data_IF_545866733499
#
_entry.id   IF_545866733499
#
_cell.length_a   1.000
_cell.length_b   1.000
_cell.length_c   1.000
_cell.angle_alpha   90.00
_cell.angle_beta   90.00
_cell.angle_gamma   90.00
#
_symmetry.space_group_name_H-M   'P 1'
#
loop_
_entity.id
_entity.type
_entity.pdbx_description
1 polymer ?
#
# COMPACT_ATOMS: atom_id res chain seq x y z
N UNK A 1 32.22 28.35 13.10
CA UNK A 1 33.32 28.61 13.09
C UNK A 1 33.44 30.07 12.49
N UNK A 2 32.46 30.70 12.27
CA UNK A 2 32.67 32.32 11.77
C UNK A 2 32.70 32.95 13.00
N UNK A 3 31.86 33.14 14.26
CA UNK A 3 31.59 33.96 15.12
C UNK A 3 32.40 33.23 16.34
N UNK A 4 33.43 31.82 16.24
CA UNK A 4 33.82 31.36 17.60
C UNK A 4 35.04 32.10 17.88
N UNK A 5 35.45 32.81 16.95
CA UNK A 5 36.87 33.46 16.87
C UNK A 5 36.63 34.92 18.64
N UNK A 6 35.42 35.08 18.61
CA UNK A 6 35.21 36.32 19.28
C UNK A 6 34.85 36.22 20.75
N UNK A 7 35.08 34.52 21.01
CA UNK A 7 34.89 34.04 21.99
C UNK A 7 36.28 33.90 23.20
N UNK A 8 36.29 34.30 24.61
CA UNK A 8 37.66 34.69 25.10
C UNK A 8 37.79 33.17 25.64
N UNK A 9 36.33 31.84 26.20
CA UNK A 9 36.39 30.95 26.71
C UNK A 9 35.83 31.22 27.99
N UNK A 10 34.76 30.60 28.58
CA UNK A 10 34.01 30.21 30.16
C UNK A 10 32.59 31.10 29.60
N UNK A 11 32.39 31.68 28.29
CA UNK A 11 31.05 32.51 27.88
C UNK A 11 29.89 31.15 28.53
N UNK A 12 28.54 31.40 28.60
CA UNK A 12 27.67 30.24 28.44
C UNK A 12 26.87 30.41 27.67
N UNK A 13 26.93 31.48 27.16
CA UNK A 13 26.01 31.49 25.77
C UNK A 13 26.77 32.81 24.54
N UNK A 14 26.51 32.33 23.32
CA UNK A 14 27.11 33.16 22.06
C UNK A 14 25.67 33.94 21.47
N UNK A 15 25.90 34.88 21.25
CA UNK A 15 24.47 35.37 19.74
C UNK A 15 25.15 35.77 18.94
N UNK A 16 24.82 35.75 17.59
CA UNK A 16 24.96 35.51 16.21
C UNK A 16 23.59 35.64 15.36
N UNK A 17 23.91 36.04 14.25
CA UNK A 17 22.97 36.39 13.18
C UNK A 17 22.54 34.79 12.91
N UNK A 18 21.21 34.52 12.66
CA UNK A 18 20.82 33.16 12.12
C UNK A 18 20.74 33.50 10.53
N UNK A 19 21.54 32.84 9.50
CA UNK A 19 22.00 33.08 8.30
C UNK A 19 20.52 32.35 7.57
N UNK A 20 19.71 31.79 7.88
CA UNK A 20 18.22 31.21 6.85
C UNK A 20 17.76 32.45 7.36
N UNK A 21 17.48 32.74 8.51
CA UNK A 21 16.11 33.60 9.12
C UNK A 21 16.79 35.24 9.23
N UNK A 22 17.75 35.40 8.80
CA UNK A 22 18.23 36.82 9.01
C UNK A 22 17.83 37.65 10.68
N UNK A 23 17.88 36.95 11.74
CA UNK A 23 17.49 37.19 12.68
C UNK A 23 18.76 37.18 14.11
N UNK A 24 18.74 37.93 14.84
CA UNK A 24 19.84 37.21 16.17
C UNK A 24 19.22 35.68 16.96
N UNK A 25 20.22 35.18 16.89
CA UNK A 25 20.00 33.56 17.89
C UNK A 25 21.09 33.29 18.59
N UNK A 26 20.88 33.47 19.77
CA UNK A 26 21.27 32.84 21.24
C UNK A 26 21.53 31.51 21.24
N UNK A 27 23.08 30.60 21.76
CA UNK A 27 23.07 29.76 21.21
C UNK A 27 23.96 29.69 22.72
N UNK A 28 23.54 28.48 22.99
CA UNK A 28 23.76 28.10 24.87
C UNK A 28 25.31 27.08 24.39
N UNK A 29 26.51 27.67 25.22
CA UNK A 29 27.99 26.92 25.40
C UNK A 29 27.65 26.20 26.45
N UNK A 30 29.23 25.07 26.26
CA UNK A 30 29.01 24.87 27.59
C UNK A 30 30.61 26.03 28.16
N UNK A 31 30.42 26.27 29.19
CA UNK A 31 31.69 26.97 29.41
C UNK A 31 32.63 26.30 30.18
N UNK A 32 32.74 25.40 30.28
CA UNK A 32 34.26 24.24 30.61
C UNK A 32 35.13 24.12 28.90
N UNK A 33 33.80 24.25 27.84
CA UNK A 33 34.11 23.91 26.38
C UNK A 33 35.21 25.10 25.61
N UNK A 34 35.88 24.68 25.20
CA UNK A 34 36.64 25.92 24.11
C UNK A 34 35.78 26.08 22.81
N UNK A 35 35.86 27.00 22.01
CA UNK A 35 34.90 26.97 20.89
C UNK A 35 34.74 26.32 20.42
N UNK A 36 36.02 25.97 19.81
CA UNK A 36 36.34 24.76 18.73
C UNK A 36 35.45 23.27 19.61
N UNK A 37 35.08 22.77 20.91
CA UNK A 37 35.16 21.75 21.55
C UNK A 37 32.84 22.00 21.69
N UNK A 38 32.49 23.10 21.72
CA UNK A 38 31.42 23.40 21.40
C UNK A 38 30.99 23.14 20.17
N UNK A 39 31.91 23.86 19.24
CA UNK A 39 30.82 23.34 17.62
C UNK A 39 31.02 22.38 17.34
N UNK A 40 32.09 21.32 17.85
CA UNK A 40 32.14 20.09 17.73
C UNK A 40 31.14 19.27 18.07
N UNK A 41 30.83 19.42 19.67
CA UNK A 41 29.67 19.29 20.19
C UNK A 41 28.38 19.55 19.35
N UNK A 42 27.82 20.41 19.31
CA UNK A 42 27.24 21.07 18.41
C UNK A 42 26.73 20.04 16.75
N UNK A 43 27.99 20.02 15.91
CA UNK A 43 28.36 19.20 14.79
C UNK A 43 28.48 17.52 14.87
N UNK A 44 28.09 16.96 15.94
CA UNK A 44 28.19 15.72 16.13
C UNK A 44 26.58 15.24 16.76
N UNK A 45 26.36 16.40 17.71
CA UNK A 45 24.97 16.30 17.98
C UNK A 45 23.71 16.40 16.49
N UNK A 46 24.15 17.63 15.52
CA UNK A 46 23.91 17.54 14.52
C UNK A 46 23.56 15.92 13.62
N UNK A 47 24.62 15.84 13.65
CA UNK A 47 25.25 14.39 12.39
C UNK A 47 24.40 13.23 13.04
N UNK A 48 24.60 13.18 14.40
CA UNK A 48 23.96 12.18 15.23
C UNK A 48 22.26 12.15 14.59
N UNK A 49 21.40 13.26 14.74
CA UNK A 49 20.10 13.68 14.44
C UNK A 49 19.83 13.44 13.26
N UNK A 50 20.59 13.84 12.44
CA UNK A 50 20.48 13.23 10.97
C UNK A 50 20.47 11.51 10.40
N UNK A 51 21.16 11.50 11.38
CA UNK A 51 21.52 9.85 10.92
C UNK A 51 20.29 9.06 11.57
N UNK A 52 19.49 9.92 12.38
CA UNK A 52 19.11 8.96 13.12
C UNK A 52 17.62 9.20 12.94
N UNK A 53 17.21 10.88 11.72
CA UNK A 53 15.79 11.26 11.08
C UNK A 53 15.99 10.09 9.84
N UNK A 54 16.48 9.97 8.63
CA UNK A 54 17.13 9.47 7.66
C UNK A 54 16.59 7.98 8.28
N UNK A 55 17.22 6.90 9.01
CA UNK A 55 16.74 5.96 9.51
C UNK A 55 15.22 5.88 10.26
N UNK A 56 15.30 6.66 11.08
CA UNK A 56 13.52 6.66 11.38
C UNK A 56 12.30 6.65 9.98
N UNK A 57 12.69 7.58 9.14
CA UNK A 57 12.11 7.43 8.27
C UNK A 57 12.00 6.52 7.14
N UNK A 58 12.93 5.83 6.69
CA UNK A 58 13.12 4.51 6.22
C UNK A 58 12.16 3.42 6.82
N UNK A 59 12.76 3.28 8.14
CA UNK A 59 11.87 2.45 9.14
C UNK A 59 10.20 2.55 8.92
N UNK A 60 9.83 3.89 9.30
CA UNK A 60 8.62 4.23 9.60
C UNK A 60 8.35 3.79 7.42
N UNK A 61 8.31 4.03 6.63
CA UNK A 61 8.28 3.22 5.53
C UNK A 61 7.48 2.11 5.25
N UNK A 62 8.63 1.22 5.50
CA UNK A 62 9.03 -0.09 5.81
C UNK A 62 7.91 -0.90 6.49
N UNK A 63 7.87 -0.21 7.94
CA UNK A 63 6.72 -0.54 8.40
C UNK A 63 5.29 -0.19 7.98
N UNK A 64 5.31 1.08 7.17
CA UNK A 64 3.69 1.17 7.13
C UNK A 64 3.30 0.22 5.76
N UNK A 65 4.27 -0.30 4.87
CA UNK A 65 4.07 -0.89 3.80
C UNK A 65 4.03 -2.78 4.61
N UNK A 66 4.25 -2.69 5.70
CA UNK A 66 3.99 -4.31 6.38
C UNK A 66 2.73 -4.24 6.71
N UNK A 67 2.30 -3.23 7.43
CA UNK A 67 1.06 -2.98 7.62
C UNK A 67 -0.52 -3.08 6.64
N UNK A 68 0.40 -2.37 5.57
CA UNK A 68 -0.68 -2.27 4.26
C UNK A 68 -0.71 -3.79 3.83
N UNK A 69 0.02 -4.24 3.55
CA UNK A 69 -0.20 -5.96 3.35
C UNK A 69 -0.47 -6.64 4.42
N UNK A 70 -0.68 -6.91 5.36
CA UNK A 70 -1.29 -7.39 6.54
C UNK A 70 -2.69 -7.05 6.91
N UNK A 71 -3.31 -5.58 6.12
CA UNK A 71 -4.54 -5.40 6.54
C UNK A 71 -5.14 -5.47 4.92
N UNK A 72 -4.25 -5.98 4.11
CA UNK A 72 -4.72 -6.71 2.67
C UNK A 72 -5.16 -8.68 3.32
N UNK A 73 -4.17 -9.38 3.84
CA UNK A 73 -4.36 -10.40 3.98
C UNK A 73 -5.58 -10.72 5.03
N UNK A 74 -5.15 -9.72 6.03
CA UNK A 74 -7.09 -9.61 6.56
C UNK A 74 -8.10 -9.28 6.06
N UNK A 75 -8.18 -8.92 5.16
CA UNK A 75 -9.45 -8.60 4.12
C UNK A 75 -9.20 -9.81 3.24
N UNK A 76 -8.43 -10.54 3.12
CA UNK A 76 -8.52 -11.36 2.61
C UNK A 76 -9.09 -13.10 3.19
N UNK A 77 -9.05 -12.81 4.47
CA UNK A 77 -9.02 -13.76 5.47
C UNK A 77 -10.73 -13.59 5.03
N UNK A 78 -11.13 -12.43 5.38
CA UNK A 78 -12.41 -11.90 5.64
C UNK A 78 -13.49 -12.13 4.36
N UNK A 79 -12.40 -12.39 3.07
CA UNK A 79 -13.47 -12.76 2.05
C UNK A 79 -13.51 -14.62 1.55
N UNK A 80 -12.24 -15.23 2.12
CA UNK A 80 -12.24 -16.73 2.09
C UNK A 80 -13.39 -17.45 2.62
N UNK A 81 -13.88 -18.41 1.72
CA UNK A 81 -14.89 -19.31 1.86
C UNK A 81 -14.93 -20.63 1.71
N UNK A 82 -13.74 -21.18 1.22
CA UNK A 82 -13.10 -22.82 1.64
C UNK A 82 -11.69 -22.50 1.81
N UNK A 83 -11.45 -23.77 2.44
CA UNK A 83 -10.09 -24.33 2.90
C UNK A 83 -8.77 -24.43 1.56
N UNK A 84 -9.52 -24.04 0.37
CA UNK A 84 -8.22 -23.73 -1.08
C UNK A 84 -7.93 -22.34 -0.63
N UNK A 85 -8.77 -21.44 -0.37
CA UNK A 85 -8.88 -19.97 -0.33
C UNK A 85 -7.93 -19.64 1.00
N UNK A 86 -8.20 -20.64 1.88
CA UNK A 86 -7.16 -19.92 3.33
C UNK A 86 -5.37 -21.04 3.27
N UNK A 87 -5.47 -21.62 2.21
CA UNK A 87 -3.97 -22.70 2.16
C UNK A 87 -3.25 -21.46 0.88
N UNK A 88 -3.96 -20.90 0.20
CA UNK A 88 -3.16 -19.49 -0.71
C UNK A 88 -2.88 -18.36 0.20
N UNK A 89 -3.85 -17.58 1.51
CA UNK A 89 -3.31 -16.85 2.52
C UNK A 89 -2.14 -17.69 3.27
N UNK A 90 -1.94 -18.55 3.90
CA UNK A 90 -1.19 -19.37 4.28
C UNK A 90 0.15 -19.00 4.14
N UNK A 91 -0.29 -19.81 2.22
CA UNK A 91 1.27 -19.58 1.67
C UNK A 91 1.76 -18.07 2.04
N UNK A 92 0.92 -17.05 1.50
CA UNK A 92 1.79 -15.76 1.58
C UNK A 92 2.26 -15.24 2.87
N UNK A 93 1.35 -15.89 3.91
CA UNK A 93 1.81 -14.90 5.12
C UNK A 93 3.09 -16.35 5.42
N UNK A 94 3.28 -16.84 4.80
CA UNK A 94 4.44 -18.21 5.27
C UNK A 94 5.66 -17.48 4.34
N UNK A 95 5.83 -16.64 3.05
CA UNK A 95 7.02 -16.23 1.97
C UNK A 95 7.33 -15.48 2.53
N UNK A 96 6.08 -14.12 3.20
CA UNK A 96 6.60 -12.87 3.61
C UNK A 96 6.51 -13.06 5.23
N UNK A 97 7.07 -14.03 5.65
CA UNK A 97 7.81 -14.67 6.75
C UNK A 97 6.93 -14.09 8.11
N UNK A 98 5.55 -13.66 8.15
CA UNK A 98 4.74 -13.52 9.08
C UNK A 98 4.01 -14.80 9.56
N UNK A 99 4.26 -16.08 9.50
CA UNK A 99 4.28 -17.20 10.46
C UNK A 99 5.30 -18.17 9.74
N UNK A 100 5.96 -18.63 10.93
CA UNK A 100 6.84 -20.06 10.81
C UNK A 100 6.88 -21.23 9.28
N UNK A 101 7.50 -21.22 8.75
CA UNK A 101 7.42 -22.47 8.42
C UNK A 101 7.45 -23.96 8.78
N UNK A 102 6.62 -24.78 8.83
CA UNK A 102 6.54 -25.70 10.04
C UNK A 102 6.38 -26.63 8.38
N UNK A 103 7.41 -27.86 9.26
CA UNK A 103 7.44 -29.12 8.36
C UNK A 103 9.00 -29.15 7.43
N UNK A 104 9.39 -30.05 6.96
CA UNK A 104 10.29 -30.17 5.96
C UNK A 104 9.80 -29.86 4.69
N UNK A 105 10.40 -29.24 4.07
CA UNK A 105 10.10 -28.27 2.52
C UNK A 105 9.50 -29.89 1.45
N UNK A 106 7.84 -29.59 1.96
CA UNK A 106 7.25 -31.34 1.39
C UNK A 106 6.75 -30.10 0.39
N UNK A 107 6.41 -30.91 -0.86
CA UNK A 107 5.68 -30.81 -1.92
C UNK A 107 4.66 -29.79 -2.20
N UNK A 108 5.13 -28.81 -3.14
CA UNK A 108 4.43 -27.42 -3.25
C UNK A 108 2.55 -27.84 -3.32
N UNK A 109 1.99 -27.56 -2.70
CA UNK A 109 0.72 -27.92 -2.67
C UNK A 109 -0.05 -26.82 -4.14
N UNK A 110 -0.80 -28.11 -4.99
CA UNK A 110 -1.18 -27.24 -6.03
C UNK A 110 -2.41 -26.75 -5.58
N UNK A 111 -2.27 -25.40 -5.54
CA UNK A 111 -3.52 -24.76 -5.08
C UNK A 111 -4.58 -24.73 -6.02
N UNK A 112 -5.77 -24.70 -5.86
CA UNK A 112 -7.17 -25.04 -6.55
C UNK A 112 -8.08 -24.12 -6.55
N UNK A 113 -7.91 -23.06 -5.75
CA UNK A 113 -8.79 -21.80 -5.92
C UNK A 113 -8.60 -21.04 -6.99
N UNK A 114 -10.29 -20.64 -7.28
CA UNK A 114 -10.40 -19.82 -8.25
C UNK A 114 -11.11 -18.45 -7.74
N UNK A 115 -10.71 -17.52 -8.51
CA UNK A 115 -11.57 -16.62 -8.49
C UNK A 115 -12.64 -16.40 -8.39
N UNK A 116 -13.75 -15.31 -8.26
CA UNK A 116 -15.26 -15.57 -8.26
C UNK A 116 -15.39 -15.06 -9.35
N UNK A 117 -16.84 -16.09 -10.22
CA UNK A 117 -17.11 -15.07 -11.55
C UNK A 117 -18.52 -15.27 -11.55
N UNK A 118 -18.51 -14.02 -12.01
CA UNK A 118 -20.19 -13.19 -12.18
C UNK A 118 -20.18 -12.71 -13.67
N UNK A 119 -21.31 -12.80 -14.13
CA UNK A 119 -21.96 -12.46 -15.25
C UNK A 119 -22.48 -10.81 -14.88
N UNK A 120 -22.20 -10.06 -15.72
CA UNK A 120 -23.05 -8.75 -15.56
C UNK A 120 -24.60 -8.87 -16.21
N UNK A 121 -25.31 -7.89 -16.02
CA UNK A 121 -26.61 -7.68 -16.42
C UNK A 121 -26.72 -7.97 -17.86
N UNK A 122 -25.46 -7.26 -18.40
CA UNK A 122 -25.92 -6.91 -19.89
C UNK A 122 -24.94 -8.53 -20.80
N UNK A 123 -23.86 -9.20 -19.91
CA UNK A 123 -23.47 -10.10 -20.21
C UNK A 123 -22.18 -10.19 -19.95
N UNK A 124 -21.51 -9.28 -19.55
CA UNK A 124 -19.96 -9.37 -19.50
C UNK A 124 -19.25 -9.63 -18.23
N UNK A 125 -18.47 -10.86 -18.43
CA UNK A 125 -17.95 -11.30 -17.71
C UNK A 125 -17.03 -10.51 -16.67
N UNK A 126 -17.11 -11.28 -15.05
CA UNK A 126 -16.51 -10.12 -14.50
C UNK A 126 -15.68 -10.84 -13.19
N UNK A 127 -14.59 -10.80 -12.73
CA UNK A 127 -13.94 -11.75 -12.18
C UNK A 127 -13.41 -10.84 -10.24
N UNK A 128 -13.47 -11.32 -9.75
CA UNK A 128 -12.97 -10.62 -8.37
C UNK A 128 -11.79 -12.17 -7.66
N UNK A 129 -11.05 -11.23 -7.74
CA UNK A 129 -9.70 -11.76 -6.86
C UNK A 129 -9.72 -12.11 -5.21
N UNK A 130 -9.36 -13.16 -4.60
CA UNK A 130 -10.03 -13.76 -3.01
C UNK A 130 -8.79 -13.26 -2.25
N UNK A 131 -7.90 -13.15 -3.05
CA UNK A 131 -6.19 -12.99 -2.34
C UNK A 131 -5.21 -11.82 -3.36
N UNK A 132 -4.32 -11.81 -2.44
CA UNK A 132 -3.07 -10.75 -3.35
C UNK A 132 -2.82 -11.71 -4.16
N UNK A 133 -2.19 -12.66 -4.10
CA UNK A 133 -2.04 -13.79 -5.16
C UNK A 133 -2.98 -13.38 -6.79
N UNK A 134 -3.92 -13.77 -6.58
CA UNK A 134 -5.24 -13.58 -7.36
C UNK A 134 -5.61 -12.50 -8.18
N UNK A 135 -5.44 -11.41 -7.23
CA UNK A 135 -5.17 -10.31 -7.65
C UNK A 135 -4.48 -9.79 -8.85
N UNK A 136 -2.96 -10.39 -8.65
CA UNK A 136 -1.95 -9.70 -8.97
C UNK A 136 -2.40 -11.26 -10.60
N UNK A 137 -2.76 -12.13 -10.27
CA UNK A 137 -3.08 -13.11 -11.49
C UNK A 137 -4.47 -12.33 -12.60
N UNK A 138 -4.82 -11.90 -12.00
CA UNK A 138 -6.36 -11.48 -12.70
C UNK A 138 -5.66 -10.41 -13.24
N UNK A 139 -4.98 -9.13 -12.56
CA UNK A 139 -4.74 -8.23 -13.43
C UNK A 139 -3.56 -8.02 -14.42
N UNK A 140 -2.55 -8.82 -13.89
CA UNK A 140 -1.63 -8.68 -15.16
C UNK A 140 -1.18 -10.39 -15.82
N UNK A 141 -1.87 -11.30 -15.67
CA UNK A 141 -1.89 -12.46 -16.43
C UNK A 141 -3.11 -12.82 -17.13
N UNK A 142 -4.45 -12.43 -16.75
CA UNK A 142 -5.77 -12.88 -17.36
C UNK A 142 -6.20 -11.76 -17.85
N UNK A 143 -5.88 -10.43 -17.69
CA UNK A 143 -6.51 -9.36 -18.36
C UNK A 143 -6.02 -8.57 -19.16
N UNK A 144 -6.62 -8.28 -20.15
CA UNK A 144 -6.34 -7.86 -21.59
C UNK A 144 -5.81 -6.29 -21.26
N UNK A 145 -5.28 -5.31 -22.27
CA UNK A 145 -5.48 -3.90 -21.91
C UNK A 145 -6.30 -3.09 -21.86
N UNK A 146 -7.38 -3.19 -22.58
CA UNK A 146 -8.70 -2.54 -22.77
C UNK A 146 -9.79 -3.11 -22.01
N UNK A 147 -9.39 -3.91 -21.14
CA UNK A 147 -10.62 -4.86 -19.73
C UNK A 147 -10.12 -3.66 -18.70
N UNK A 148 -11.44 -3.44 -17.90
CA UNK A 148 -11.94 -2.66 -16.92
C UNK A 148 -11.30 -3.38 -15.62
N UNK A 149 -10.18 -2.69 -14.39
CA UNK A 149 -10.02 -2.68 -13.51
C UNK A 149 -10.83 -1.75 -12.82
N UNK A 150 -11.46 -2.40 -11.01
CA UNK A 150 -11.73 -1.89 -10.29
C UNK A 150 -11.35 -2.12 -8.96
N UNK A 151 -10.93 -1.27 -8.04
CA UNK A 151 -10.55 -1.89 -6.73
C UNK A 151 -11.22 -0.38 -5.88
N UNK A 152 -11.71 -0.88 -4.37
CA UNK A 152 -11.50 0.17 -3.67
C UNK A 152 -10.43 1.11 -3.11
N UNK A 153 -11.00 2.50 -3.28
CA UNK A 153 -9.99 3.67 -3.33
C UNK A 153 -9.50 3.60 -1.60
N UNK A 154 -7.82 3.61 -1.55
CA UNK A 154 -7.42 3.72 -0.14
C UNK A 154 -7.76 2.47 0.75
N UNK A 155 -8.41 1.66 0.22
CA UNK A 155 -8.64 0.58 1.04
C UNK A 155 -8.10 -0.99 0.84
N UNK A 156 -7.44 -1.94 1.57
CA UNK A 156 -7.28 -3.29 1.17
C UNK A 156 -8.72 -4.04 0.52
N UNK A 157 -8.85 -4.72 -0.38
CA UNK A 157 -9.77 -5.14 -1.52
C UNK A 157 -9.20 -6.06 -2.38
N UNK A 158 -10.39 -6.36 -3.31
CA UNK A 158 -10.31 -7.43 -4.34
C UNK A 158 -10.30 -6.77 -5.66
N UNK A 159 -8.77 -6.93 -6.65
CA UNK A 159 -8.91 -6.36 -8.05
C UNK A 159 -10.41 -7.06 -8.59
N UNK A 160 -11.25 -6.27 -8.85
CA UNK A 160 -12.39 -6.58 -9.95
C UNK A 160 -12.01 -6.49 -11.65
N UNK A 161 -11.88 -7.22 -12.17
CA UNK A 161 -11.66 -6.90 -14.05
C UNK A 161 -12.87 -7.66 -14.23
N UNK A 162 -13.39 -6.42 -15.11
CA UNK A 162 -14.38 -7.03 -16.34
C UNK A 162 -14.05 -7.06 -17.76
N UNK A 163 -14.42 -8.14 -18.20
CA UNK A 163 -13.56 -8.55 -19.61
C UNK A 163 -14.55 -8.10 -20.87
N UNK A 164 -14.16 -6.93 -21.45
CA UNK A 164 -14.55 -6.21 -22.26
C UNK A 164 -14.92 -6.95 -23.69
N UNK A 165 -13.63 -7.61 -24.11
CA UNK A 165 -14.03 -8.54 -25.66
C UNK A 165 -14.30 -7.75 -26.52
N UNK A 166 -13.69 -6.16 -26.29
CA UNK A 166 -14.10 -5.54 -27.72
C UNK A 166 -14.98 -4.38 -27.72
N UNK A 167 -15.73 -4.21 -26.94
CA UNK A 167 -17.15 -3.82 -26.13
C UNK A 167 -16.89 -2.82 -25.48
N UNK A 168 -18.12 -1.90 -25.65
CA UNK A 168 -18.05 -0.82 -25.02
C UNK A 168 -18.95 -1.50 -23.28
N UNK A 169 -18.18 -0.66 -21.89
CA UNK A 169 -19.52 -0.83 -21.06
C UNK A 169 -20.28 -0.35 -20.83
N UNK A 170 -22.34 -1.17 -20.28
CA UNK A 170 -22.72 0.12 -19.98
C UNK A 170 -22.55 0.38 -18.24
N UNK A 171 -23.37 2.21 -18.42
CA UNK A 171 -22.66 2.20 -16.66
C UNK A 171 -23.29 1.52 -15.51
N UNK A 172 -24.54 0.38 -16.21
CA UNK A 172 -24.89 -0.24 -14.98
C UNK A 172 -23.71 -1.49 -14.95
N UNK A 173 -23.28 -2.11 -15.78
CA UNK A 173 -21.92 -2.81 -15.61
C UNK A 173 -20.85 -1.92 -14.52
N UNK A 174 -20.74 -1.17 -15.00
CA UNK A 174 -20.02 -0.57 -14.23
C UNK A 174 -20.45 -0.16 -12.76
N UNK A 175 -21.72 0.39 -12.57
CA UNK A 175 -22.32 -0.01 -10.90
C UNK A 175 -22.13 -1.32 -10.50
N UNK A 176 -22.51 -2.42 -10.94
CA UNK A 176 -22.29 -3.82 -10.75
C UNK A 176 -20.84 -4.30 -10.10
N UNK A 177 -20.19 -3.72 -11.21
CA UNK A 177 -18.53 -4.06 -10.52
C UNK A 177 -17.71 -3.16 -9.78
N UNK A 178 -18.38 -2.35 -9.58
CA UNK A 178 -18.10 -1.18 -8.28
C UNK A 178 -18.86 -1.64 -7.07
N UNK A 179 -19.72 -2.25 -7.15
CA UNK A 179 -21.07 -2.84 -5.87
C UNK A 179 -19.95 -4.31 -5.78
N UNK A 180 -19.50 -4.81 -6.10
CA UNK A 180 -18.54 -6.14 -6.20
C UNK A 180 -17.37 -5.56 -5.67
N UNK A 181 -16.65 -4.53 -6.27
CA UNK A 181 -15.59 -3.85 -5.93
C UNK A 181 -15.68 -3.64 -4.26
N UNK A 182 -16.73 -3.05 -3.88
CA UNK A 182 -16.98 -2.51 -2.83
C UNK A 182 -17.33 -3.97 -1.61
N UNK A 183 -18.20 -4.82 -1.99
CA UNK A 183 -18.13 -5.39 -1.57
C UNK A 183 -17.40 -6.51 -0.62
N UNK A 184 -16.33 -6.37 -1.52
CA UNK A 184 -14.85 -7.67 -1.47
C UNK A 184 -13.70 -6.79 -1.42
N UNK A 185 -14.20 -5.88 0.03
CA UNK A 185 -12.71 -4.66 0.63
C UNK A 185 -13.11 -4.58 1.98
N UNK A 186 -12.39 -4.12 2.56
CA UNK A 186 -12.53 -3.02 4.30
C UNK A 186 -13.47 -2.62 4.39
N UNK A 187 -14.15 -2.11 3.11
CA UNK A 187 -15.47 -1.10 3.48
C UNK A 187 -16.54 -1.87 3.26
N UNK A 188 -16.64 -3.10 3.31
CA UNK A 188 -17.92 -3.60 2.89
C UNK A 188 -19.28 -3.46 3.83
N UNK A 189 -18.61 -3.34 5.22
CA UNK A 189 -19.78 -2.72 6.28
C UNK A 189 -20.34 -1.16 6.50
N UNK A 190 -19.33 -0.73 5.38
CA UNK A 190 -19.99 0.95 5.20
C UNK A 190 -21.06 1.03 4.01
N UNK A 191 -22.08 1.97 4.63
CA UNK A 191 -23.35 2.41 3.63
C UNK A 191 -23.03 2.67 1.92
N UNK A 192 -21.81 3.35 2.03
CA UNK A 192 -20.96 3.28 0.55
C UNK A 192 -19.30 3.17 0.41
N UNK A 193 -18.77 2.98 -0.39
CA UNK A 193 -17.45 2.88 -0.76
C UNK A 193 -17.13 3.68 -2.03
N UNK A 194 -15.63 4.56 -1.86
CA UNK A 194 -15.73 5.16 -3.41
C UNK A 194 -14.37 3.99 -3.77
N UNK A 195 -14.98 3.75 -5.09
CA UNK A 195 -14.10 3.08 -6.05
C UNK A 195 -13.47 3.49 -7.35
N UNK A 196 -12.14 3.27 -6.95
CA UNK A 196 -11.27 3.63 -8.59
C UNK A 196 -11.59 2.55 -9.46
N UNK A 197 -10.92 3.15 -10.88
CA UNK A 197 -11.83 2.42 -12.39
C UNK A 197 -11.18 3.00 -13.35
N UNK A 198 -9.99 2.18 -14.05
CA UNK A 198 -9.14 2.33 -14.86
C UNK A 198 -9.09 1.80 -16.00
N UNK A 199 -8.89 1.43 -17.40
CA UNK A 199 -8.79 0.46 -18.19
C UNK A 199 -7.11 -0.33 -17.62
N UNK A 200 -7.02 -1.75 -17.39
CA UNK A 200 -5.94 -2.51 -17.08
C UNK A 200 -4.63 -1.79 -17.82
N UNK A 201 -4.70 -1.56 -19.07
CA UNK A 201 -3.45 -0.95 -19.82
C UNK A 201 -2.73 0.18 -18.74
N UNK A 202 -3.48 1.08 -17.99
CA UNK A 202 -2.90 1.92 -16.72
C UNK A 202 -2.71 1.76 -15.82
N UNK A 203 -3.11 0.16 -15.71
CA UNK A 203 -2.33 -0.41 -14.42
C UNK A 203 -0.83 -1.09 -14.09
N UNK A 204 0.02 -0.87 -13.96
CA UNK A 204 1.52 -0.86 -13.60
C UNK A 204 1.60 -1.87 -12.12
N UNK A 205 2.48 -2.68 -12.18
CA UNK A 205 2.96 -3.41 -11.37
C UNK A 205 4.33 -2.72 -10.33
N UNK A 206 4.36 -2.80 -9.24
CA UNK A 206 4.96 -2.01 -8.11
C UNK A 206 6.99 -3.37 -8.04
N UNK A 207 7.18 -2.72 -8.73
CA UNK A 207 8.57 -3.91 -8.34
C UNK A 207 8.98 -3.81 -7.02
N UNK A 208 9.36 -5.29 -6.79
CA UNK A 208 9.59 -5.67 -5.42
C UNK A 208 8.45 -5.62 -4.22
N UNK A 209 7.45 -4.99 -4.71
CA UNK A 209 6.06 -4.84 -3.82
C UNK A 209 5.92 -6.14 -3.33
N UNK A 210 5.00 -6.25 -2.42
CA UNK A 210 3.83 -8.13 -2.43
C UNK A 210 3.05 -7.70 -3.74
N UNK A 211 2.25 -8.99 -3.71
CA UNK A 211 1.61 -9.35 -4.58
C UNK A 211 0.08 -8.28 -4.33
N UNK A 212 -0.43 -8.00 -5.16
CA UNK A 212 -1.90 -7.45 -5.28
C UNK A 212 -1.60 -5.72 -5.11
N UNK A 213 -0.18 -4.89 -5.00
CA UNK A 213 0.10 -4.00 -4.67
C UNK A 213 0.04 -3.45 -6.41
N UNK A 214 -0.49 -2.38 -6.50
CA UNK A 214 -0.46 -1.70 -7.93
C UNK A 214 -0.23 -0.15 -8.09
N UNK A 215 0.25 -0.12 -8.56
CA UNK A 215 0.23 1.93 -9.00
C UNK A 215 -0.66 1.99 -10.31
N UNK A 216 -1.17 3.41 -10.33
CA UNK A 216 -1.98 3.92 -11.22
C UNK A 216 -2.16 5.28 -11.41
N UNK A 217 -2.31 6.04 -12.25
CA UNK A 217 -2.65 7.61 -12.87
C UNK A 217 -3.59 7.88 -13.08
N UNK A 218 -4.56 8.64 -12.98
CA UNK A 218 -5.46 9.29 -13.91
C UNK A 218 -6.73 8.33 -13.71
N UNK A 219 -7.30 7.80 -12.65
CA UNK A 219 -8.16 7.14 -12.97
C UNK A 219 -9.59 7.50 -12.79
N UNK A 220 -10.81 7.03 -12.82
CA UNK A 220 -12.19 7.47 -12.99
C UNK A 220 -12.40 6.79 -11.39
N UNK A 221 -13.26 7.51 -11.01
CA UNK A 221 -13.81 7.10 -9.44
C UNK A 221 -15.56 7.08 -9.81
N UNK A 222 -16.28 6.08 -9.10
CA UNK A 222 -17.89 5.78 -8.84
C UNK A 222 -17.58 5.34 -7.37
N UNK A 223 -18.65 5.88 -6.34
CA UNK A 223 -19.88 5.67 -5.14
C UNK A 223 -20.52 4.51 -5.15
N UNK A 224 -19.91 3.17 -4.42
CA UNK A 224 -21.13 2.07 -4.71
C UNK A 224 -21.28 1.42 -3.40
N UNK A 225 -22.75 1.03 -3.24
CA UNK A 225 -23.02 -0.01 -2.43
C UNK A 225 -21.89 -1.25 -2.56
N UNK A 226 -22.09 -1.76 -0.97
CA UNK A 226 -21.31 -2.43 -0.73
C UNK A 226 -22.52 -4.25 -0.52
N UNK A 227 -22.79 -4.50 -2.26
CA UNK A 227 -23.85 -5.98 -2.03
C UNK A 227 -23.36 -6.47 -3.44
N UNK A 228 -24.12 -7.62 -3.16
CA UNK A 228 -24.14 -8.87 -4.85
C UNK A 228 -25.22 -8.71 -5.15
N UNK A 229 -25.20 -8.17 -6.32
CA UNK A 229 -26.89 -8.12 -7.18
C UNK A 229 -26.46 -8.99 -8.16
N UNK A 230 -25.56 -9.86 -8.71
CA UNK A 230 -25.39 -10.74 -9.26
C UNK A 230 -25.47 -12.16 -9.03
N UNK A 231 -25.87 -13.04 -9.74
CA UNK A 231 -25.27 -14.25 -9.20
C UNK A 231 -24.02 -15.05 -10.15
N UNK A 232 -23.39 -15.57 -9.17
CA UNK A 232 -21.93 -16.34 -9.24
C UNK A 232 -22.19 -17.34 -9.94
N UNK A 233 -21.14 -17.50 -11.12
CA UNK A 233 -21.32 -18.32 -12.06
C UNK A 233 -20.19 -19.76 -11.52
N UNK A 234 -21.13 -20.77 -10.94
CA UNK A 234 -20.39 -21.67 -10.61
C UNK A 234 -20.14 -22.90 -11.62
N UNK A 235 -18.67 -22.74 -12.17
CA UNK A 235 -17.51 -23.27 -12.52
C UNK A 235 -17.10 -24.74 -11.97
#
# INVERSE_FOLDING_TARGET
NTYGYELTGGEKEMTCMNYYTNEPIKIPLDSQLTSRENAQKYFDKYNKLKRTFEALTALTVETKEEIDHLESISTALDIALKEEDLMEIKQELTEYGFIKKHGPSGKKVKITSRPFHYLSSDGFHIYVGKNNYQNDELTFKFATGNDWWFHAKGIPGSHVIVKCEGKDLSDKTFEEAGSLAAYYSKGRGNEKVEIDYIQKKNVKKVTGAAPGFVIYHTNFSLVAEPRITLTEVLG
#
